data_IF_906283638216
#
_entry.id   IF_906283638216
#
_cell.length_a   1.000
_cell.length_b   1.000
_cell.length_c   1.000
_cell.angle_alpha   90.00
_cell.angle_beta   90.00
_cell.angle_gamma   90.00
#
_symmetry.space_group_name_H-M   'P 1'
#
loop_
_entity.id
_entity.type
_entity.pdbx_description
1 polymer ?
#
# COMPACT_ATOMS: atom_id res chain seq x y z
N UNK A 1 3.70 -3.20 24.66
CA UNK A 1 3.41 -3.95 23.11
C UNK A 1 1.90 -3.58 22.41
N UNK A 2 2.45 -3.04 21.33
CA UNK A 2 1.60 -2.71 20.49
C UNK A 2 0.06 -3.32 20.56
N UNK A 3 -0.85 -3.42 21.19
CA UNK A 3 -1.89 -4.55 21.02
C UNK A 3 -2.24 -4.84 19.51
N UNK A 4 -2.55 -6.45 19.52
CA UNK A 4 -2.65 -6.94 18.38
C UNK A 4 -4.64 -7.46 19.03
N UNK A 5 -5.67 -6.70 17.77
CA UNK A 5 -6.94 -7.44 17.66
C UNK A 5 -6.99 -8.67 16.79
N UNK A 6 -7.17 -10.05 17.04
CA UNK A 6 -7.95 -10.95 16.05
C UNK A 6 -9.28 -10.42 15.63
N UNK A 7 -9.32 -10.70 14.62
CA UNK A 7 -10.24 -10.58 13.72
C UNK A 7 -10.02 -12.12 13.14
N UNK A 8 -11.55 -12.50 12.81
CA UNK A 8 -11.91 -13.70 11.98
C UNK A 8 -12.41 -13.28 10.70
N UNK A 9 -11.59 -13.83 9.37
CA UNK A 9 -12.04 -13.24 8.03
C UNK A 9 -12.37 -14.60 7.27
N UNK A 10 -13.58 -14.59 6.25
CA UNK A 10 -13.52 -15.77 5.60
C UNK A 10 -13.65 -15.03 3.77
N UNK A 11 -11.83 -16.09 3.17
CA UNK A 11 -11.73 -15.67 2.09
C UNK A 11 -11.96 -16.70 1.35
N UNK A 12 -12.41 -16.51 -0.23
CA UNK A 12 -12.32 -17.72 -1.19
C UNK A 12 -11.65 -18.94 -0.95
N UNK A 13 -11.73 -20.08 -1.21
CA UNK A 13 -10.50 -21.12 -1.26
C UNK A 13 -9.64 -21.58 -2.19
N UNK A 14 -9.83 -20.60 -3.23
CA UNK A 14 -9.31 -20.24 -4.39
C UNK A 14 -8.01 -19.50 -4.03
N UNK A 15 -8.26 -17.96 -3.42
CA UNK A 15 -7.51 -17.24 -2.96
C UNK A 15 -6.49 -17.87 -1.84
N UNK A 16 -6.91 -18.82 -0.93
CA UNK A 16 -6.38 -19.32 0.37
C UNK A 16 -5.12 -20.19 0.24
N UNK A 17 -5.81 -21.37 -1.36
CA UNK A 17 -5.07 -22.07 -1.80
C UNK A 17 -3.77 -21.04 -2.46
N UNK A 18 -3.56 -20.20 -3.50
CA UNK A 18 -3.01 -19.96 -4.30
C UNK A 18 -1.97 -18.84 -2.72
N UNK A 19 -2.45 -18.03 -1.88
CA UNK A 19 -1.57 -18.00 -1.12
C UNK A 19 -1.20 -18.85 -0.13
N UNK A 20 -1.14 -20.13 0.21
CA UNK A 20 -0.73 -21.07 0.83
C UNK A 20 0.26 -21.90 -0.45
N UNK A 21 0.27 -21.53 -1.61
CA UNK A 21 1.51 -21.77 -2.48
C UNK A 21 2.51 -20.80 -2.39
N UNK A 22 2.33 -19.70 -2.61
CA UNK A 22 3.47 -18.30 -2.42
C UNK A 22 3.85 -18.65 -0.66
N UNK A 23 3.16 -18.78 0.26
CA UNK A 23 3.75 -18.47 1.84
C UNK A 23 3.08 -19.56 2.72
N UNK A 24 3.83 -20.13 3.21
CA UNK A 24 3.52 -20.89 4.38
C UNK A 24 2.94 -20.16 5.64
N UNK A 25 3.29 -18.89 5.42
CA UNK A 25 2.86 -18.12 6.89
C UNK A 25 1.65 -17.36 6.01
N UNK A 26 0.39 -17.02 5.80
CA UNK A 26 -0.65 -16.65 5.41
C UNK A 26 -1.02 -15.54 6.11
N UNK A 27 -1.27 -15.60 7.68
CA UNK A 27 -1.09 -14.53 8.25
C UNK A 27 -0.13 -13.54 8.46
N UNK A 28 0.52 -13.74 8.56
CA UNK A 28 1.90 -12.59 8.40
C UNK A 28 1.61 -11.59 6.85
N UNK A 29 1.55 -12.84 6.10
CA UNK A 29 1.32 -12.09 4.76
C UNK A 29 0.40 -11.09 4.84
N UNK A 30 -0.95 -11.61 5.07
CA UNK A 30 -1.89 -10.52 5.00
C UNK A 30 -1.97 -9.77 5.94
N UNK A 31 -1.22 -9.58 6.98
CA UNK A 31 -0.42 -8.45 8.25
C UNK A 31 -0.01 -7.52 7.22
N UNK A 32 1.38 -7.56 6.50
CA UNK A 32 2.04 -6.91 5.70
C UNK A 32 1.03 -6.72 4.85
N UNK A 33 0.10 -7.28 3.65
CA UNK A 33 -0.75 -6.65 2.64
C UNK A 33 -1.28 -5.67 2.97
N UNK A 34 -2.32 -5.55 4.50
CA UNK A 34 -2.72 -4.77 5.30
C UNK A 34 -2.00 -3.37 5.37
N UNK A 35 -0.84 -3.94 6.02
CA UNK A 35 -0.17 -2.42 6.47
C UNK A 35 0.30 -2.21 5.32
N UNK A 36 0.79 -2.64 4.11
CA UNK A 36 0.57 -1.64 2.97
C UNK A 36 -0.17 -1.01 2.43
N UNK A 37 -1.20 -1.41 2.63
CA UNK A 37 -3.03 -0.93 2.30
C UNK A 37 -3.05 0.18 2.68
N UNK A 38 -2.77 -0.14 4.26
CA UNK A 38 -3.53 1.21 4.89
C UNK A 38 -2.31 2.35 4.34
N UNK A 39 -0.99 2.32 4.62
CA UNK A 39 -0.23 3.22 4.28
C UNK A 39 -0.66 3.97 2.54
N UNK A 40 -0.71 3.23 1.67
CA UNK A 40 -1.23 3.42 0.47
C UNK A 40 -2.47 4.46 0.32
N UNK A 41 -3.62 3.74 1.33
CA UNK A 41 -4.99 4.50 1.37
C UNK A 41 -4.92 6.17 2.14
N UNK A 42 -4.03 6.07 3.74
CA UNK A 42 -3.79 7.30 4.00
C UNK A 42 -2.58 8.43 3.16
N UNK A 43 -1.74 7.95 2.44
CA UNK A 43 -0.75 8.89 1.23
C UNK A 43 -1.92 9.62 0.43
N UNK A 44 -2.98 8.51 -0.06
CA UNK A 44 -3.90 9.18 -1.45
C UNK A 44 -4.79 9.90 -0.87
N UNK A 45 -5.81 9.72 0.90
CA UNK A 45 -6.52 10.88 0.97
C UNK A 45 -5.23 12.20 1.70
N UNK A 46 -4.01 11.73 2.06
CA UNK A 46 -3.32 13.34 1.72
C UNK A 46 -3.29 13.76 0.63
N UNK A 47 -2.74 13.38 -0.25
CA UNK A 47 -2.61 13.83 -1.72
C UNK A 47 -3.88 14.47 -1.92
N UNK A 48 -5.13 13.59 -2.16
CA UNK A 48 -6.26 14.37 -2.18
C UNK A 48 -6.99 15.96 -1.61
N UNK A 49 -6.63 15.75 -0.47
CA UNK A 49 -6.89 16.89 0.40
C UNK A 49 -5.88 17.97 0.23
N UNK A 50 -4.62 17.60 -0.13
CA UNK A 50 -3.60 18.75 -1.05
C UNK A 50 -4.21 19.39 -2.39
N UNK A 51 -4.64 18.04 -3.01
CA UNK A 51 -5.03 19.40 -4.11
C UNK A 51 -6.69 19.75 -4.16
N UNK A 52 -7.16 19.39 -3.08
CA UNK A 52 -8.20 20.07 -3.06
C UNK A 52 -8.16 21.58 -2.33
N UNK A 53 -6.61 22.02 -1.58
CA UNK A 53 -6.23 23.01 -1.17
C UNK A 53 -5.19 24.09 -2.11
N UNK A 54 -4.70 22.96 -2.86
CA UNK A 54 -3.71 23.80 -3.20
C UNK A 54 -3.79 23.23 -4.83
N UNK A 55 -4.54 22.84 -5.54
CA UNK A 55 -4.80 22.40 -7.19
C UNK A 55 -3.99 21.10 -7.42
N UNK A 56 -4.87 20.45 -8.94
CA UNK A 56 -4.09 19.56 -9.21
C UNK A 56 -2.34 19.52 -9.07
N UNK A 57 -1.60 18.50 -8.81
CA UNK A 57 -0.28 18.28 -9.27
C UNK A 57 -0.08 17.93 -10.62
N UNK A 58 0.87 19.57 -11.03
CA UNK A 58 1.13 18.83 -12.61
C UNK A 58 2.38 17.93 -13.12
N UNK A 59 2.60 17.53 -14.34
CA UNK A 59 3.60 16.87 -14.79
C UNK A 59 5.04 16.74 -14.30
N UNK A 60 5.28 18.28 -14.55
CA UNK A 60 6.34 18.51 -13.85
C UNK A 60 6.83 18.52 -12.47
N UNK A 61 6.18 18.71 -11.52
CA UNK A 61 5.78 18.11 -10.10
C UNK A 61 6.42 16.93 -9.95
N UNK A 62 5.09 16.40 -10.36
CA UNK A 62 5.14 14.88 -10.24
C UNK A 62 6.64 14.15 -10.78
N UNK A 63 6.98 14.21 -12.37
CA UNK A 63 8.49 13.91 -12.84
C UNK A 63 9.61 14.47 -11.75
N UNK A 64 9.45 15.40 -10.86
CA UNK A 64 10.56 15.74 -9.89
C UNK A 64 10.55 14.87 -8.63
N UNK A 65 9.44 14.33 -8.24
CA UNK A 65 8.89 13.55 -7.12
C UNK A 65 9.57 12.21 -7.62
N UNK A 66 9.18 11.60 -8.46
CA UNK A 66 9.57 10.28 -8.99
C UNK A 66 10.93 10.52 -8.97
N UNK A 67 11.59 11.27 -9.71
CA UNK A 67 13.14 11.41 -10.26
C UNK A 67 13.82 11.31 -8.05
N UNK A 68 13.50 11.76 -7.23
CA UNK A 68 13.54 11.64 -5.90
C UNK A 68 13.66 10.78 -5.20
N UNK A 69 12.43 9.76 -5.61
CA UNK A 69 11.39 8.87 -5.00
C UNK A 69 12.20 7.34 -5.05
N UNK A 70 12.73 7.51 -6.51
CA UNK A 70 12.85 5.73 -7.37
C UNK A 70 14.30 6.28 -7.36
N UNK A 71 14.98 7.63 -7.35
CA UNK A 71 16.31 7.50 -8.02
C UNK A 71 16.43 8.07 -9.38
N UNK A 72 17.11 8.52 -10.75
CA UNK A 72 17.12 8.73 -11.75
C UNK A 72 17.22 7.18 -12.42
N UNK A 73 16.42 6.07 -12.38
CA UNK A 73 16.48 4.82 -13.02
C UNK A 73 17.83 4.66 -14.15
N UNK A 74 19.08 4.16 -13.92
CA UNK A 74 19.84 4.67 -14.58
C UNK A 74 19.67 3.44 -15.89
N UNK A 75 19.38 3.69 -16.86
CA UNK A 75 18.90 3.42 -18.26
C UNK A 75 20.38 2.18 -18.28
#
# INVERSE_FOLDING_TARGET
>A
MPGTTRITISLPTEQVAELRRLTDDVSGYITEAVSRQIRHLLLGEEFRRYQEENGEFTEEELAEARERIFGAEPV
#
